data_IF_599518711419
#
_entry.id   IF_599518711419
#
_cell.length_a   1.000
_cell.length_b   1.000
_cell.length_c   1.000
_cell.angle_alpha   90.00
_cell.angle_beta   90.00
_cell.angle_gamma   90.00
#
_symmetry.space_group_name_H-M   'P 1'
#
loop_
_entity.id
_entity.type
_entity.pdbx_description
1 polymer ?
#
# COMPACT_ATOMS: atom_id res chain seq x y z
N UNK A 1 3.23 1.06 0.37
CA UNK A 1 2.62 1.33 1.75
C UNK A 1 1.91 2.55 2.24
N UNK A 2 1.28 2.78 3.15
CA UNK A 2 0.74 4.39 3.56
C UNK A 2 2.57 4.44 4.45
N UNK A 3 3.10 3.16 5.21
CA UNK A 3 4.58 3.81 5.59
C UNK A 3 5.40 3.05 5.37
N UNK A 4 6.98 2.84 6.30
CA UNK A 4 7.64 2.41 5.33
C UNK A 4 7.50 0.30 5.92
N UNK A 5 7.07 0.46 6.98
CA UNK A 5 6.64 -1.51 7.45
C UNK A 5 5.98 -1.96 6.68
N UNK A 6 4.56 -1.33 6.05
CA UNK A 6 3.27 -1.95 5.20
C UNK A 6 4.55 -2.05 4.00
N UNK A 7 5.02 -1.32 3.09
CA UNK A 7 5.75 -0.98 2.15
C UNK A 7 6.40 -1.97 1.75
N UNK A 8 7.06 -2.41 2.34
CA UNK A 8 8.09 -3.13 2.59
C UNK A 8 7.37 -4.88 2.53
N UNK A 9 6.73 -4.75 3.94
CA UNK A 9 5.35 -6.21 3.95
C UNK A 9 4.51 -6.64 2.10
N UNK A 10 4.13 -5.47 1.77
CA UNK A 10 3.41 -5.05 0.35
C UNK A 10 4.32 -5.73 -0.73
N UNK A 11 5.66 -4.97 -0.39
CA UNK A 11 6.65 -5.64 -1.95
C UNK A 11 6.86 -7.14 -1.51
N UNK A 12 6.97 -7.49 -0.13
CA UNK A 12 7.77 -9.17 -0.32
C UNK A 12 6.85 -9.66 -0.83
N UNK A 13 4.97 -9.51 -0.49
CA UNK A 13 4.31 -10.38 -0.87
C UNK A 13 3.64 -10.21 -2.76
N UNK A 14 3.88 -9.00 -3.14
CA UNK A 14 4.36 -8.93 -4.56
C UNK A 14 5.13 -9.25 -5.10
N UNK A 15 6.34 -9.73 -4.72
CA UNK A 15 7.50 -10.57 -5.27
C UNK A 15 7.49 -12.35 -4.86
N UNK A 16 6.22 -12.23 -4.12
CA UNK A 16 5.65 -13.91 -3.97
C UNK A 16 6.84 -14.43 -2.72
N UNK A 17 6.92 -13.33 -1.62
CA UNK A 17 7.90 -13.60 -0.61
C UNK A 17 6.87 -13.88 0.49
N UNK A 18 7.05 -14.54 0.97
CA UNK A 18 6.62 -14.81 2.71
C UNK A 18 6.96 -13.93 3.74
N UNK A 19 5.92 -13.14 4.37
CA UNK A 19 5.88 -12.38 5.63
C UNK A 19 5.78 -13.13 6.73
N UNK A 20 7.05 -13.05 7.42
CA UNK A 20 6.80 -13.77 8.77
C UNK A 20 5.56 -12.82 9.54
N UNK A 21 5.35 -14.09 10.64
CA UNK A 21 3.82 -13.86 11.30
C UNK A 21 4.35 -12.19 12.41
N UNK A 22 5.25 -12.27 13.04
CA UNK A 22 5.60 -11.09 13.85
C UNK A 22 5.76 -9.62 13.04
N UNK A 23 5.62 -9.89 11.23
CA UNK A 23 5.63 -8.54 10.59
C UNK A 23 3.99 -8.24 10.17
N UNK A 24 3.13 -9.47 10.56
CA UNK A 24 1.70 -9.53 9.54
C UNK A 24 0.62 -9.09 10.92
N UNK A 25 1.74 -9.30 11.97
CA UNK A 25 0.61 -9.15 13.48
C UNK A 25 0.97 -7.50 13.74
N UNK A 26 1.88 -6.98 13.11
CA UNK A 26 2.49 -5.47 13.56
C UNK A 26 1.42 -4.78 12.24
N UNK A 27 0.78 -5.45 11.23
CA UNK A 27 -0.65 -5.17 10.42
C UNK A 27 -1.67 -4.50 10.86
N UNK A 28 -1.79 -2.93 10.83
CA UNK A 28 -3.10 -2.26 11.49
C UNK A 28 -4.32 -2.29 10.75
N UNK A 29 -3.75 -2.07 9.36
CA UNK A 29 -5.19 -2.40 8.35
C UNK A 29 -4.63 -2.51 6.78
N UNK A 30 -5.66 -2.89 6.22
CA UNK A 30 -5.45 -3.20 4.32
C UNK A 30 -6.36 -2.48 4.41
N UNK A 31 -6.22 -1.62 2.98
CA UNK A 31 -7.26 -0.85 2.29
C UNK A 31 -7.37 -1.60 1.11
N UNK A 32 -8.52 -1.42 0.64
CA UNK A 32 -8.24 -1.60 -1.28
C UNK A 32 -9.33 -0.31 -1.57
N UNK A 33 -8.36 0.32 -2.63
CA UNK A 33 -8.75 1.37 -3.26
C UNK A 33 -9.36 1.17 -4.25
N UNK A 34 -10.76 1.46 -4.36
CA UNK A 34 -11.50 1.36 -5.30
C UNK A 34 -11.82 2.79 -6.59
N UNK A 35 -11.59 3.07 -7.50
CA UNK A 35 -10.98 4.15 -8.66
C UNK A 35 -13.22 3.99 -9.16
N UNK A 36 -13.79 5.44 -9.20
CA UNK A 36 -14.98 5.63 -9.62
C UNK A 36 -14.69 5.54 -10.91
N UNK A 37 -13.92 6.01 -11.78
CA UNK A 37 -13.43 6.10 -12.89
C UNK A 37 -12.17 5.07 -13.36
N UNK A 38 -12.58 4.16 -14.09
CA UNK A 38 -11.57 3.13 -14.12
C UNK A 38 -10.29 4.00 -15.10
N UNK A 39 -10.45 4.65 -16.22
CA UNK A 39 -9.57 5.61 -17.08
C UNK A 39 -8.50 6.43 -16.04
N UNK A 40 -8.74 6.85 -14.45
CA UNK A 40 -8.14 7.43 -13.79
C UNK A 40 -7.23 6.55 -13.51
N UNK A 41 -6.89 4.75 -13.69
CA UNK A 41 -5.90 4.59 -13.24
C UNK A 41 -4.90 4.28 -14.09
N UNK A 42 -4.00 4.30 -13.96
CA UNK A 42 -2.59 4.26 -14.80
C UNK A 42 -2.84 2.20 -15.50
N UNK A 43 -2.04 2.68 -16.97
CA UNK A 43 -2.66 1.50 -17.84
C UNK A 43 -1.65 0.50 -17.09
N UNK A 44 -1.16 0.54 -16.84
CA UNK A 44 0.06 -0.32 -16.24
C UNK A 44 -0.81 -1.40 -15.10
N UNK A 45 -1.73 -0.72 -13.99
CA UNK A 45 -2.48 -1.26 -12.95
C UNK A 45 -4.33 -1.28 -13.41
N UNK A 46 -4.55 -1.23 -14.61
CA UNK A 46 -6.10 -0.92 -14.88
C UNK A 46 -6.51 -2.48 -14.71
N UNK A 47 -7.69 -2.23 -14.18
CA UNK A 47 -8.40 -4.01 -14.33
C UNK A 47 -7.95 -4.81 -12.96
N UNK A 48 -6.63 -4.65 -11.96
CA UNK A 48 -6.31 -4.90 -10.60
C UNK A 48 -6.65 -4.03 -9.51
N UNK A 49 -7.35 -4.52 -8.62
CA UNK A 49 -7.41 -4.28 -7.82
C UNK A 49 -6.32 -3.51 -6.72
N UNK A 50 -6.18 -2.27 -6.57
CA UNK A 50 -4.90 -1.90 -5.44
C UNK A 50 -4.71 -2.01 -4.58
N UNK A 51 -3.74 -2.07 -3.43
CA UNK A 51 -3.90 -2.50 -1.62
C UNK A 51 -3.25 -1.60 -0.83
N UNK A 52 -3.90 -0.69 -0.13
CA UNK A 52 -2.79 0.12 0.77
C UNK A 52 -2.74 -0.56 1.92
N UNK A 53 -1.25 -0.21 2.74
CA UNK A 53 -1.37 -0.87 3.85
C UNK A 53 -1.60 -0.11 5.24
N UNK A 54 -1.46 0.07 6.49
CA UNK A 54 -0.63 0.55 7.58
C UNK A 54 0.43 -0.52 8.31
N UNK A 55 1.62 -0.12 8.83
CA UNK A 55 1.58 -1.26 9.71
C UNK A 55 2.26 -0.44 11.14
N UNK A 56 3.18 -0.35 11.98
CA UNK A 56 3.28 -0.22 13.29
C UNK A 56 4.61 -1.24 13.22
N UNK A 57 5.79 -0.13 13.90
CA UNK A 57 7.38 -0.88 13.94
C UNK A 57 7.32 -1.78 15.37
N UNK A 58 8.26 -2.12 15.53
CA UNK A 58 8.79 -3.43 16.60
C UNK A 58 8.07 -2.44 18.16
N UNK A 59 8.04 -1.04 18.26
CA UNK A 59 7.95 -0.23 18.97
C UNK A 59 6.69 -0.01 19.26
N UNK A 60 5.66 -0.88 18.39
CA UNK A 60 4.37 -0.13 18.78
C UNK A 60 3.90 1.21 17.82
N UNK A 61 5.24 1.59 17.25
CA UNK A 61 4.95 3.16 16.83
C UNK A 61 4.20 2.91 15.05
N UNK A 62 3.25 3.72 14.59
CA UNK A 62 3.39 4.07 13.54
C UNK A 62 4.04 5.40 12.78
N UNK A 63 4.52 5.63 12.33
CA UNK A 63 5.23 6.64 11.42
C UNK A 63 4.80 6.63 10.03
N UNK A 64 3.38 7.17 9.54
CA UNK A 64 3.26 7.52 8.39
C UNK A 64 3.75 9.10 7.79
N UNK A 65 4.05 8.71 6.52
CA UNK A 65 4.36 10.02 5.55
C UNK A 65 3.79 10.79 4.84
N UNK A 66 2.87 12.01 5.53
CA UNK A 66 1.74 13.05 4.73
C UNK A 66 1.94 12.34 3.13
N UNK A 67 3.10 12.22 2.74
CA UNK A 67 3.13 12.44 1.41
C UNK A 67 2.75 11.02 0.88
N UNK A 68 2.70 9.65 1.39
CA UNK A 68 2.40 8.68 0.87
C UNK A 68 0.86 8.24 0.38
N UNK A 69 0.10 9.41 1.11
CA UNK A 69 -1.36 9.23 0.74
C UNK A 69 -1.27 10.26 -0.17
N UNK A 70 -1.01 11.12 -0.80
CA UNK A 70 -1.20 11.78 -2.05
C UNK A 70 -0.53 11.63 -3.32
N UNK A 71 0.69 10.50 -3.57
CA UNK A 71 1.68 10.69 -4.05
C UNK A 71 1.85 9.39 -4.98
N UNK A 72 2.14 8.60 -3.28
CA UNK A 72 1.85 7.30 -4.17
C UNK A 72 0.30 6.33 -4.78
N UNK A 73 -0.53 7.23 -4.79
CA UNK A 73 -1.84 6.62 -5.37
C UNK A 73 -1.56 6.46 -7.24
N UNK A 74 -1.78 5.47 -7.59
CA UNK A 74 -1.86 5.23 -8.79
C UNK A 74 -2.73 5.58 -9.84
N UNK A 75 -2.76 7.13 -9.86
CA UNK A 75 -3.49 8.25 -11.21
C UNK A 75 -2.69 8.30 -11.70
N UNK A 76 -3.87 8.40 -12.55
CA UNK A 76 -3.39 8.79 -14.20
C UNK A 76 -2.98 10.62 -13.93
N UNK A 77 -1.95 10.78 -14.60
CA UNK A 77 -1.68 12.35 -14.70
C UNK A 77 -3.03 12.95 -15.47
N UNK A 78 -3.73 13.90 -15.05
CA UNK A 78 -4.80 14.28 -15.64
C UNK A 78 -4.06 15.36 -16.17
N UNK A 79 -3.98 15.37 -17.75
CA UNK A 79 -3.17 16.13 -18.56
C UNK A 79 -4.54 17.51 -19.47
#
# INVERSE_FOLDING_TARGET
GLDAQASAALNDLYQGREVGEDRMARMLCLFRLDFVEPGAMRAEVSGRPVYLAMAMDEHQRLKLKPQNLLLNLPLARLS
#
